data_IF_633514965466
#
_entry.id   IF_633514965466
#
_cell.length_a   1.000
_cell.length_b   1.000
_cell.length_c   1.000
_cell.angle_alpha   90.00
_cell.angle_beta   90.00
_cell.angle_gamma   90.00
#
_symmetry.space_group_name_H-M   'P 1'
#
loop_
_entity.id
_entity.type
_entity.pdbx_description
1 polymer ?
#
# COMPACT_ATOMS: atom_id res chain seq x y z
N UNK A 1 -37.97 -3.51 10.17
CA UNK A 1 -36.97 -3.01 9.41
C UNK A 1 -37.80 -1.81 8.61
N UNK A 2 -37.41 -0.26 8.94
CA UNK A 2 -37.86 0.69 7.93
C UNK A 2 -37.40 0.49 6.56
N UNK A 3 -38.26 0.86 5.71
CA UNK A 3 -38.51 0.55 4.54
C UNK A 3 -37.24 1.34 3.97
N UNK A 4 -36.53 2.69 4.68
CA UNK A 4 -35.59 2.84 4.04
C UNK A 4 -34.12 2.54 4.02
N UNK A 5 -34.24 1.45 5.49
CA UNK A 5 -33.26 0.68 5.82
C UNK A 5 -33.02 -0.42 4.86
N UNK A 6 -33.77 -1.15 4.09
CA UNK A 6 -33.67 -2.21 3.58
C UNK A 6 -32.98 -1.85 1.98
N UNK A 7 -33.47 -0.58 1.44
CA UNK A 7 -33.18 0.59 0.24
C UNK A 7 -31.72 0.26 -0.24
N UNK A 8 -31.33 1.21 1.24
CA UNK A 8 -29.86 1.68 1.68
C UNK A 8 -29.28 0.14 1.58
N UNK A 9 -29.40 -0.39 2.25
CA UNK A 9 -28.61 -1.58 2.40
C UNK A 9 -28.60 -2.92 1.22
N UNK A 10 -29.61 -2.99 0.38
CA UNK A 10 -29.91 -3.47 -0.97
C UNK A 10 -28.77 -2.35 -1.75
N UNK A 11 -28.74 -1.29 -1.77
CA UNK A 11 -27.76 -0.15 -2.94
C UNK A 11 -26.46 -0.53 -2.50
N UNK A 12 -26.30 -0.91 -1.33
CA UNK A 12 -24.74 -1.06 -0.37
C UNK A 12 -24.34 -2.37 -1.32
N UNK A 13 -25.30 -3.90 -1.05
CA UNK A 13 -24.69 -4.78 -1.47
C UNK A 13 -24.27 -4.94 -2.41
N UNK A 14 -25.34 -4.09 -3.72
CA UNK A 14 -24.68 -3.86 -5.02
C UNK A 14 -23.88 -3.66 -5.54
N UNK A 15 -23.25 -1.87 -4.56
CA UNK A 15 -21.72 -1.60 -4.81
C UNK A 15 -20.66 -2.43 -4.37
N UNK A 16 -20.98 -3.13 -3.46
CA UNK A 16 -19.97 -4.04 -2.81
C UNK A 16 -19.97 -5.32 -3.87
N UNK A 17 -21.11 -5.28 -4.32
CA UNK A 17 -20.54 -6.93 -5.31
C UNK A 17 -19.15 -5.86 -6.57
N UNK A 18 -20.00 -5.14 -7.34
CA UNK A 18 -19.35 -4.43 -8.35
C UNK A 18 -17.89 -3.92 -8.05
N UNK A 19 -17.62 -3.51 -6.62
CA UNK A 19 -16.68 -3.10 -6.18
C UNK A 19 -15.33 -4.61 -6.00
N UNK A 20 -16.08 -5.63 -5.75
CA UNK A 20 -15.06 -6.95 -5.31
C UNK A 20 -14.84 -7.27 -7.24
N UNK A 21 -15.54 -7.13 -8.09
CA UNK A 21 -15.15 -7.41 -9.11
C UNK A 21 -14.28 -6.92 -9.93
N UNK A 22 -14.42 -5.40 -9.74
CA UNK A 22 -13.64 -4.28 -10.53
C UNK A 22 -12.21 -4.13 -9.63
N UNK A 23 -12.05 -4.68 -8.40
CA UNK A 23 -10.78 -5.08 -7.62
C UNK A 23 -9.85 -6.52 -8.16
N UNK A 24 -11.01 -6.83 -8.25
CA UNK A 24 -10.37 -8.19 -8.86
C UNK A 24 -9.76 -8.35 -10.12
N UNK A 25 -10.18 -7.85 -11.22
CA UNK A 25 -9.91 -7.37 -12.84
C UNK A 25 -8.68 -6.29 -12.26
N UNK A 26 -8.49 -5.26 -11.39
CA UNK A 26 -7.67 -4.20 -11.46
C UNK A 26 -6.28 -4.96 -10.97
N UNK A 27 -6.57 -5.66 -9.77
CA UNK A 27 -5.31 -6.40 -9.40
C UNK A 27 -4.30 -7.44 -10.28
N UNK A 28 -5.58 -8.07 -11.53
CA UNK A 28 -5.52 -8.89 -12.44
C UNK A 28 -4.06 -7.89 -13.18
N UNK A 29 -5.11 -6.73 -14.28
CA UNK A 29 -3.78 -5.80 -14.52
C UNK A 29 -2.65 -5.22 -13.96
N UNK A 30 -2.99 -4.88 -12.59
CA UNK A 30 -1.49 -4.65 -12.59
C UNK A 30 -0.87 -5.75 -12.44
N UNK A 31 -0.92 -6.67 -12.39
CA UNK A 31 0.38 -8.17 -12.13
C UNK A 31 0.73 -7.99 -13.33
N UNK A 32 -0.06 -8.46 -14.19
CA UNK A 32 0.18 -8.22 -15.79
C UNK A 32 1.20 -6.71 -16.09
N UNK A 33 0.92 -6.05 -15.74
CA UNK A 33 1.37 -4.46 -16.38
C UNK A 33 2.44 -4.62 -15.55
N UNK A 34 2.73 -4.93 -14.09
CA UNK A 34 4.22 -5.27 -13.55
C UNK A 34 5.21 -5.85 -14.08
N UNK A 35 4.51 -7.26 -14.72
CA UNK A 35 4.98 -8.26 -15.18
C UNK A 35 5.90 -7.38 -16.88
N UNK A 36 5.09 -6.92 -17.34
CA UNK A 36 5.33 -6.38 -18.22
C UNK A 36 6.79 -4.85 -18.15
N UNK A 37 6.41 -4.49 -17.38
CA UNK A 37 7.16 -3.40 -17.05
C UNK A 37 8.70 -3.56 -16.61
N UNK A 38 9.23 -4.92 -16.35
CA UNK A 38 9.98 -5.37 -15.75
C UNK A 38 10.85 -5.93 -16.84
N UNK A 39 9.82 -6.43 -18.24
CA UNK A 39 10.61 -6.95 -18.86
C UNK A 39 11.03 -5.86 -19.90
N UNK A 40 10.17 -4.70 -19.87
CA UNK A 40 10.62 -3.55 -21.05
C UNK A 40 11.98 -2.69 -20.37
N UNK A 41 12.09 -3.02 -19.26
CA UNK A 41 12.90 -2.23 -18.26
C UNK A 41 14.17 -2.86 -18.59
N UNK A 42 13.87 -4.66 -18.87
CA UNK A 42 14.90 -5.28 -18.79
C UNK A 42 15.88 -5.09 -20.57
N UNK A 43 14.72 -5.11 -21.16
CA UNK A 43 14.73 -4.69 -22.41
C UNK A 43 15.77 -3.04 -23.54
N UNK A 44 15.21 -2.26 -22.28
CA UNK A 44 15.52 -1.26 -22.26
C UNK A 44 17.14 -0.99 -21.64
N UNK A 45 17.51 -1.41 -20.35
CA UNK A 45 18.81 -1.84 -19.88
C UNK A 45 19.47 -2.77 -21.06
N UNK A 46 19.31 -3.68 -21.07
CA UNK A 46 20.15 -4.37 -22.87
C UNK A 46 20.14 -3.76 -24.30
N UNK A 47 19.56 -2.86 -24.74
CA UNK A 47 19.88 -1.74 -25.77
C UNK A 47 19.91 -0.38 -25.52
N UNK A 48 20.32 -0.37 -24.27
CA UNK A 48 21.27 1.31 -23.58
C UNK A 48 19.83 2.37 -23.89
N UNK A 49 19.08 1.70 -24.44
CA UNK A 49 18.00 3.12 -24.48
C UNK A 49 17.40 3.44 -23.44
N UNK A 50 17.58 4.67 -23.18
CA UNK A 50 16.74 5.59 -22.03
C UNK A 50 15.28 6.02 -22.09
N UNK A 51 15.19 6.75 -23.04
CA UNK A 51 13.40 7.33 -23.83
C UNK A 51 13.23 6.18 -25.08
N UNK A 52 12.02 5.54 -24.87
CA UNK A 52 11.63 5.46 -26.39
C UNK A 52 9.78 6.52 -26.58
N UNK A 53 9.87 6.68 -27.60
CA UNK A 53 8.63 7.35 -28.00
C UNK A 53 7.19 6.24 -28.61
N UNK A 54 6.30 6.65 -27.83
CA UNK A 54 5.12 5.71 -28.12
C UNK A 54 4.20 6.78 -28.78
N UNK A 55 3.21 6.39 -29.67
CA UNK A 55 2.26 6.75 -29.68
C UNK A 55 1.00 8.16 -29.19
N UNK A 56 1.12 8.20 -27.56
CA UNK A 56 0.50 8.77 -26.86
C UNK A 56 1.80 9.13 -25.76
N UNK A 57 2.86 9.43 -26.38
CA UNK A 57 4.21 10.04 -25.44
C UNK A 57 4.94 9.38 -25.40
N UNK A 58 6.02 9.12 -24.56
CA UNK A 58 7.55 8.75 -23.99
C UNK A 58 7.30 8.14 -23.12
N UNK A 59 8.11 6.43 -23.04
CA UNK A 59 8.64 5.90 -21.91
C UNK A 59 9.62 6.54 -21.78
N UNK A 60 10.11 7.09 -20.52
CA UNK A 60 11.63 7.14 -19.74
C UNK A 60 11.48 6.42 -18.63
N UNK A 61 13.08 5.26 -18.47
CA UNK A 61 13.49 4.39 -17.97
C UNK A 61 14.18 5.61 -16.56
N UNK A 62 13.07 5.51 -15.41
CA UNK A 62 13.51 6.46 -14.06
C UNK A 62 13.31 5.85 -12.95
N UNK A 63 14.62 6.25 -12.09
CA UNK A 63 14.82 5.33 -10.71
C UNK A 63 14.68 6.51 -9.25
N UNK A 64 13.64 6.23 -8.85
CA UNK A 64 13.13 7.45 -7.33
C UNK A 64 13.69 6.49 -6.35
N UNK A 65 14.81 7.59 -5.50
CA UNK A 65 15.78 7.19 -4.28
C UNK A 65 14.31 7.45 -3.28
N UNK A 66 13.89 6.30 -2.92
CA UNK A 66 13.07 6.93 -1.58
C UNK A 66 13.48 6.86 -0.29
N UNK A 67 12.85 7.46 0.73
CA UNK A 67 13.73 6.96 2.19
C UNK A 67 12.50 5.31 2.32
N UNK A 68 12.97 4.82 3.22
CA UNK A 68 12.10 3.73 3.83
C UNK A 68 11.37 4.41 5.05
N UNK A 69 10.34 4.01 5.36
CA UNK A 69 9.31 4.74 6.15
C UNK A 69 9.88 4.32 7.52
N UNK A 70 9.33 4.61 8.65
CA UNK A 70 9.89 4.99 9.90
C UNK A 70 9.15 3.87 10.55
N UNK A 71 9.52 2.63 10.90
CA UNK A 71 9.08 1.22 11.15
C UNK A 71 9.54 1.21 12.29
N UNK A 72 9.02 0.24 13.54
CA UNK A 72 10.12 -0.10 14.66
C UNK A 72 11.06 -0.79 14.54
N UNK A 73 11.34 -1.22 13.89
CA UNK A 73 13.36 -1.98 13.56
C UNK A 73 13.89 -0.54 13.36
N UNK A 74 13.25 0.32 12.77
CA UNK A 74 14.35 1.73 12.39
C UNK A 74 14.51 2.43 13.70
N UNK A 75 13.33 2.87 14.26
CA UNK A 75 13.18 3.85 15.50
C UNK A 75 13.39 2.99 16.46
N UNK A 76 13.92 1.44 16.95
CA UNK A 76 14.36 1.00 17.69
C UNK A 76 16.23 1.00 17.50
N UNK A 77 16.57 0.56 16.19
CA UNK A 77 17.94 0.95 15.88
C UNK A 77 18.56 2.21 15.98
N UNK A 78 18.04 3.52 15.63
CA UNK A 78 18.67 4.93 15.71
C UNK A 78 18.35 4.53 17.08
N UNK A 79 17.55 4.60 18.26
CA UNK A 79 17.59 5.00 19.70
C UNK A 79 18.61 3.83 20.15
N UNK A 80 19.08 2.63 19.64
CA UNK A 80 19.93 1.78 20.20
C UNK A 80 21.64 2.73 19.70
N UNK A 81 21.28 3.13 18.57
CA UNK A 81 22.87 3.89 17.80
C UNK A 81 23.04 5.31 19.60
N UNK A 82 21.57 5.98 19.61
CA UNK A 82 21.90 6.81 20.61
C UNK A 82 22.26 6.27 21.86
N UNK A 83 21.43 5.25 22.63
CA UNK A 83 21.38 4.96 23.71
C UNK A 83 21.77 2.94 24.17
N UNK A 84 23.19 3.20 23.38
CA UNK A 84 24.63 1.84 23.30
C UNK A 84 24.52 0.92 24.37
N UNK A 85 24.42 1.91 25.63
CA UNK A 85 24.72 0.73 26.64
C UNK A 85 23.03 0.77 27.26
N UNK A 86 22.11 0.94 27.50
CA UNK A 86 20.38 0.43 27.65
C UNK A 86 19.22 0.53 27.22
N UNK A 87 19.52 -0.91 26.98
CA UNK A 87 18.48 -1.56 25.62
C UNK A 87 17.32 -1.51 26.51
N UNK A 88 17.37 -1.21 27.54
CA UNK A 88 15.73 -1.23 28.48
C UNK A 88 15.35 -0.28 28.30
N UNK A 89 15.81 1.04 28.29
CA UNK A 89 15.58 2.91 27.88
C UNK A 89 14.99 2.93 26.51
N UNK A 90 15.82 1.82 25.30
CA UNK A 90 15.87 2.10 23.57
C UNK A 90 14.18 1.44 24.14
N UNK A 91 13.95 0.14 24.62
CA UNK A 91 12.42 -0.47 24.18
C UNK A 91 11.48 0.25 24.71
N UNK A 92 11.49 0.70 26.37
CA UNK A 92 10.75 1.86 26.33
C UNK A 92 10.14 3.09 25.56
N UNK A 93 11.48 3.43 25.40
CA UNK A 93 11.04 5.10 24.24
C UNK A 93 10.35 4.19 22.83
N UNK A 94 11.19 3.40 22.68
CA UNK A 94 10.02 2.68 21.23
C UNK A 94 8.79 2.56 21.43
N UNK A 95 8.49 1.71 22.21
CA UNK A 95 6.84 1.36 23.02
C UNK A 95 6.60 2.73 23.39
N UNK A 96 7.04 4.02 23.80
CA UNK A 96 6.38 5.15 24.07
C UNK A 96 5.95 5.70 22.80
N UNK A 97 6.42 6.07 21.83
CA UNK A 97 6.76 6.54 20.31
C UNK A 97 5.23 5.92 19.68
N UNK A 98 5.41 4.56 19.90
CA UNK A 98 4.23 3.40 19.37
C UNK A 98 2.81 4.14 19.59
N UNK A 99 3.05 4.32 21.37
CA UNK A 99 1.61 4.18 21.77
C UNK A 99 0.92 5.54 21.79
N UNK A 100 1.91 6.17 21.84
CA UNK A 100 1.50 7.96 21.99
C UNK A 100 0.53 8.55 20.42
N UNK A 101 0.94 7.49 19.31
CA UNK A 101 0.04 7.47 18.59
C UNK A 101 -1.20 7.65 18.49
N UNK A 102 -2.03 8.77 18.39
CA UNK A 102 -3.73 8.55 18.43
C UNK A 102 -4.63 8.01 17.84
N UNK A 103 -5.57 7.15 18.83
CA UNK A 103 -6.53 6.06 18.41
C UNK A 103 -7.30 6.51 17.84
N UNK A 104 -7.83 6.72 16.43
CA UNK A 104 -9.12 7.16 15.52
C UNK A 104 -9.95 6.27 15.53
N UNK A 105 -11.05 5.99 16.30
CA UNK A 105 -12.22 5.10 15.70
C UNK A 105 -12.96 5.55 14.43
N UNK A 106 -12.70 4.60 13.77
CA UNK A 106 -13.73 4.68 12.70
C UNK A 106 -14.89 3.49 12.25
N UNK A 107 -16.16 3.50 12.53
CA UNK A 107 -17.15 2.77 11.99
C UNK A 107 -17.16 2.28 10.58
N UNK A 108 -16.84 1.07 10.82
CA UNK A 108 -16.88 0.17 9.36
C UNK A 108 -17.45 -0.61 8.74
N UNK A 109 -18.52 -0.63 7.96
CA UNK A 109 -19.45 -1.58 7.58
C UNK A 109 -18.54 -2.60 6.92
N UNK A 110 -18.56 -4.08 7.29
CA UNK A 110 -18.35 -4.89 6.31
C UNK A 110 -19.55 -6.24 5.74
N UNK A 111 -19.36 -6.51 4.80
CA UNK A 111 -20.12 -7.99 4.93
C UNK A 111 -18.97 -9.02 5.06
N UNK A 112 -19.38 -10.11 5.91
CA UNK A 112 -19.78 -11.41 5.82
C UNK A 112 -20.06 -12.61 5.29
N UNK A 113 -19.02 -12.91 4.36
CA UNK A 113 -19.89 -14.34 3.40
C UNK A 113 -19.48 -15.63 4.27
N UNK A 114 -20.70 -16.11 4.53
CA UNK A 114 -20.18 -17.68 5.04
C UNK A 114 -19.64 -18.35 3.56
N UNK A 115 -18.83 -19.34 4.28
CA UNK A 115 -18.04 -19.95 2.89
C UNK A 115 -18.91 -21.16 3.32
#
# INVERSE_FOLDING_TARGET
MSEDLKTTVKEWLILDNEMREIQRILKEKKERKKTLTENVIELMKSKQVDELNVNDGKLIYSQTKTKSPLNKQHISACLGDVFKNDPEKVSKLTEHILNSREIKLKDNLKRKVDK
#
